data_IF_835053663257
#
_entry.id   IF_835053663257
#
_cell.length_a   1.000
_cell.length_b   1.000
_cell.length_c   1.000
_cell.angle_alpha   90.00
_cell.angle_beta   90.00
_cell.angle_gamma   90.00
#
_symmetry.space_group_name_H-M   'P 1'
#
loop_
_entity.id
_entity.type
_entity.pdbx_description
1 polymer ?
#
# COMPACT_ATOMS: atom_id res chain seq x y z
N UNK A 1 -20.27 17.95 20.61
CA UNK A 1 -19.79 17.02 19.94
C UNK A 1 -18.45 17.65 18.64
N UNK A 2 -17.18 17.61 19.55
CA UNK A 2 -16.00 18.08 18.97
C UNK A 2 -15.83 17.54 17.48
N UNK A 3 -16.08 17.81 16.66
CA UNK A 3 -15.47 17.51 15.60
C UNK A 3 -14.25 17.04 15.51
N UNK A 4 -13.83 16.31 15.23
CA UNK A 4 -12.15 15.40 15.49
C UNK A 4 -11.63 16.71 14.39
N UNK A 5 -11.02 17.98 15.62
CA UNK A 5 -9.72 18.48 14.70
C UNK A 5 -8.68 18.04 15.15
N UNK A 6 -8.21 16.91 13.95
CA UNK A 6 -7.04 16.57 13.85
C UNK A 6 -6.27 17.14 12.78
N UNK A 7 -6.00 18.46 12.96
CA UNK A 7 -4.88 18.69 12.89
C UNK A 7 -3.17 18.77 13.28
N UNK A 8 -3.33 17.17 13.47
CA UNK A 8 -2.14 16.52 13.76
C UNK A 8 -1.65 15.97 12.81
N UNK A 9 -0.19 16.11 12.23
CA UNK A 9 0.43 15.27 10.92
C UNK A 9 0.25 14.07 11.17
N UNK A 10 -0.77 13.77 10.23
CA UNK A 10 -1.15 12.34 9.78
C UNK A 10 0.09 11.80 8.89
N UNK A 11 1.02 10.81 9.35
CA UNK A 11 1.66 10.13 8.89
C UNK A 11 1.54 9.13 7.65
N UNK A 12 0.20 8.25 8.22
CA UNK A 12 -0.06 7.23 7.74
C UNK A 12 -0.40 7.22 6.40
N UNK A 13 -0.19 6.28 5.64
CA UNK A 13 -1.00 6.14 4.64
C UNK A 13 -1.65 5.47 3.78
N UNK A 14 -2.31 5.17 2.64
CA UNK A 14 -2.82 4.66 2.09
C UNK A 14 -2.56 3.76 0.94
N UNK A 15 -2.38 2.03 0.69
CA UNK A 15 -1.82 1.47 -0.09
C UNK A 15 -2.50 1.27 -1.16
N UNK A 16 -2.90 0.98 -2.44
CA UNK A 16 -3.46 0.75 -3.80
C UNK A 16 -2.45 -0.07 -4.22
N UNK A 17 -3.17 -0.98 -5.05
CA UNK A 17 -2.83 -2.16 -6.03
C UNK A 17 -3.59 -1.59 -7.22
N UNK A 18 -2.81 -1.19 -8.32
CA UNK A 18 -2.84 -1.12 -9.85
C UNK A 18 -2.37 -2.28 -10.39
N UNK A 19 -3.80 -2.38 -11.10
CA UNK A 19 -3.70 -3.78 -12.25
C UNK A 19 -4.51 -2.86 -13.32
N UNK A 20 -4.21 -2.99 -15.02
CA UNK A 20 -4.54 -2.55 -15.84
C UNK A 20 -5.80 -1.65 -15.83
N UNK A 21 -4.79 -0.54 -15.10
CA UNK A 21 -5.77 0.49 -15.15
C UNK A 21 -6.68 0.80 -13.83
N UNK A 22 -7.54 -0.04 -13.30
CA UNK A 22 -8.15 -0.52 -12.12
C UNK A 22 -7.03 -0.02 -10.58
N UNK A 23 -8.01 0.77 -9.77
CA UNK A 23 -6.86 0.97 -8.33
C UNK A 23 -7.50 0.54 -7.64
N UNK A 24 -7.14 -0.17 -6.82
CA UNK A 24 -7.28 -0.83 -5.32
C UNK A 24 -7.58 -0.51 -4.16
N UNK A 25 -7.49 0.01 -3.49
CA UNK A 25 -7.25 0.27 -1.70
C UNK A 25 -7.04 -1.23 -1.82
N UNK A 26 -6.03 -1.47 -0.96
CA UNK A 26 -5.59 -2.88 -0.22
C UNK A 26 -5.25 -2.91 1.19
N UNK A 27 -4.97 -1.57 1.38
CA UNK A 27 -4.46 -1.43 3.15
C UNK A 27 -4.59 0.09 3.72
N UNK A 28 -5.24 0.09 4.83
CA UNK A 28 -5.12 1.89 5.33
C UNK A 28 -4.51 1.51 6.73
N UNK A 29 -4.44 3.25 7.32
CA UNK A 29 -3.65 3.65 8.19
C UNK A 29 -1.89 2.80 8.17
N UNK A 30 -1.16 2.28 7.33
CA UNK A 30 -0.22 1.95 6.08
C UNK A 30 0.96 2.81 7.09
N UNK A 31 1.90 2.66 8.19
CA UNK A 31 2.74 3.35 8.57
C UNK A 31 4.38 3.00 7.92
N UNK A 32 4.52 1.59 7.77
CA UNK A 32 5.34 0.74 7.05
C UNK A 32 5.40 -0.03 5.90
N UNK A 33 6.30 0.70 4.95
CA UNK A 33 6.50 -0.34 3.70
C UNK A 33 8.03 -0.76 4.07
N UNK A 34 8.43 -1.84 3.77
CA UNK A 34 9.10 -3.09 3.85
C UNK A 34 9.73 -3.68 2.40
N UNK A 35 10.53 -3.80 2.12
CA UNK A 35 10.50 -4.44 0.86
C UNK A 35 10.98 -6.05 1.83
N UNK A 36 10.76 -7.29 0.95
CA UNK A 36 10.82 -8.60 1.21
C UNK A 36 11.53 -8.92 -0.22
N UNK A 37 12.92 -8.96 -0.25
CA UNK A 37 14.13 -9.28 -1.47
C UNK A 37 13.62 -11.16 -1.78
N UNK A 38 13.31 -12.11 -0.71
CA UNK A 38 13.42 -13.28 -1.11
C UNK A 38 11.92 -13.46 -1.88
N UNK A 39 11.30 -12.70 -1.73
CA UNK A 39 9.39 -12.69 -2.12
C UNK A 39 8.73 -12.26 -3.24
N UNK A 40 9.68 -10.80 -3.67
CA UNK A 40 9.39 -10.18 -4.96
C UNK A 40 8.38 -8.98 -3.70
N UNK A 41 8.34 -9.17 -3.18
CA UNK A 41 6.72 -8.19 -2.25
C UNK A 41 7.41 -7.38 -1.12
N UNK A 42 6.43 -6.60 -1.11
CA UNK A 42 6.39 -5.67 0.30
C UNK A 42 5.89 -5.61 1.65
N UNK A 43 6.45 -5.99 2.47
CA UNK A 43 5.30 -5.97 4.05
C UNK A 43 4.95 -4.81 4.43
N UNK A 44 3.79 -4.77 4.05
CA UNK A 44 2.73 -3.23 4.93
C UNK A 44 2.06 -3.72 6.57
N UNK A 45 3.05 -2.37 7.20
CA UNK A 45 2.29 -2.30 8.53
C UNK A 45 1.57 -1.60 8.79
N UNK A 46 0.89 -1.69 9.71
CA UNK A 46 -0.41 -0.63 9.85
C UNK A 46 -0.22 -0.28 11.08
N UNK A 47 -1.14 1.25 11.96
CA UNK A 47 -0.70 2.00 12.86
C UNK A 47 -0.89 0.57 13.95
N UNK A 48 -1.79 -0.47 14.06
CA UNK A 48 -2.57 -1.27 15.11
C UNK A 48 -1.71 -2.37 15.03
N UNK A 49 -0.20 -2.54 14.25
CA UNK A 49 0.73 -3.70 13.85
C UNK A 49 -0.38 -4.98 13.21
N UNK A 50 -1.12 -4.13 12.44
CA UNK A 50 -1.56 -5.38 11.72
C UNK A 50 -0.39 -5.68 10.30
N UNK A 51 -0.30 -7.27 9.70
CA UNK A 51 0.51 -7.02 8.86
C UNK A 51 0.00 -7.90 7.56
N UNK A 52 0.26 -7.16 6.35
CA UNK A 52 0.16 -7.86 4.75
C UNK A 52 1.62 -7.79 4.10
N UNK A 53 1.75 -9.27 3.46
CA UNK A 53 2.65 -9.17 2.17
C UNK A 53 2.15 -9.15 0.84
N UNK A 54 2.44 -8.40 0.20
CA UNK A 54 1.76 -7.95 -1.43
C UNK A 54 3.06 -8.50 -1.99
N UNK A 55 2.79 -8.72 -3.33
CA UNK A 55 4.17 -9.33 -3.98
C UNK A 55 3.85 -7.85 -5.87
N UNK A 56 4.80 -7.34 -6.05
CA UNK A 56 4.53 -6.22 -7.00
C UNK A 56 5.68 -5.09 -6.52
N UNK A 57 5.55 -4.15 -7.52
CA UNK A 57 6.66 -3.35 -7.32
C UNK A 57 6.01 -2.01 -6.83
N UNK A 58 6.61 -0.84 -6.40
CA UNK A 58 6.14 0.39 -5.75
C UNK A 58 5.88 1.00 -6.94
N UNK A 59 4.85 1.49 -7.81
CA UNK A 59 4.88 3.00 -9.02
C UNK A 59 4.89 4.01 -8.74
N UNK A 60 4.55 4.53 -7.56
CA UNK A 60 4.42 5.95 -6.99
C UNK A 60 4.14 5.50 -5.83
N UNK A 61 4.69 7.16 -5.23
CA UNK A 61 4.10 7.67 -4.33
C UNK A 61 3.82 8.89 -3.86
N UNK A 62 2.53 9.61 -3.75
CA UNK A 62 1.94 10.53 -3.53
C UNK A 62 1.94 11.16 -1.95
N UNK A 63 3.26 11.76 -1.22
CA UNK A 63 3.12 12.12 -0.06
C UNK A 63 2.02 13.20 0.14
N UNK A 64 1.99 13.99 -0.55
CA UNK A 64 0.37 14.79 -0.10
C UNK A 64 -0.67 14.40 -0.04
N UNK A 65 -1.01 13.44 -0.79
CA UNK A 65 -2.12 12.91 -0.52
C UNK A 65 -2.44 11.48 -0.09
N UNK A 66 -1.16 10.96 0.81
CA UNK A 66 -0.89 9.94 2.01
C UNK A 66 -1.00 8.39 1.04
N UNK A 67 -0.29 8.12 -0.36
CA UNK A 67 -1.21 7.12 -0.87
C UNK A 67 0.30 6.56 -1.38
N UNK A 68 0.17 5.35 -1.32
CA UNK A 68 1.39 4.41 -2.10
C UNK A 68 0.49 3.93 -2.61
N UNK A 69 1.32 3.46 -4.07
CA UNK A 69 0.74 2.23 -5.62
C UNK A 69 1.94 1.54 -5.82
N UNK A 70 1.16 -0.27 -5.45
CA UNK A 70 1.93 -1.00 -5.61
C UNK A 70 1.43 -1.53 -7.30
N UNK A 71 2.33 -1.82 -8.04
CA UNK A 71 1.79 -2.15 -9.21
C UNK A 71 2.20 -3.39 -9.56
N UNK A 72 1.12 -4.64 -9.22
CA UNK A 72 1.27 -6.36 -9.88
C UNK A 72 2.28 -6.42 -10.77
N UNK A 73 2.98 -7.45 -10.22
CA UNK A 73 3.80 -7.99 -11.50
C UNK A 73 2.78 -9.11 -12.32
N UNK A 74 2.77 -8.73 -13.46
CA UNK A 74 1.99 -9.89 -13.86
C UNK A 74 2.78 -11.17 -13.85
N UNK A 75 1.55 -11.85 -13.22
CA UNK A 75 1.26 -13.49 -12.88
C UNK A 75 1.33 -13.92 -14.20
N UNK A 76 2.86 -14.56 -14.42
CA UNK A 76 2.01 -15.91 -15.46
C UNK A 76 1.12 -16.74 -15.06
N UNK A 77 -0.15 -16.48 -15.70
CA UNK A 77 -1.35 -17.42 -15.23
C UNK A 77 -1.58 -17.76 -16.77
N UNK A 78 -1.37 -18.92 -16.88
CA UNK A 78 -1.84 -20.26 -17.47
C UNK A 78 -2.11 -19.76 -19.03
N UNK A 79 -0.68 -20.50 -20.04
CA UNK A 79 -1.40 -21.46 -21.24
C UNK A 79 -2.14 -22.83 -20.80
N UNK A 80 -3.41 -23.02 -21.15
CA UNK A 80 -3.78 -24.13 -21.27
C UNK A 80 -2.75 -24.94 -22.36
#
# INVERSE_FOLDING_TARGET
MAAFSLEGRMCEAKVYLRDNGSERQIMEDVVRVQPDDENNAYLLVGLLGEQKLVQGEIEMIDFLKHKVYLRRHPSATGHE
#
